data_IF_644351627958
#
_entry.id   IF_644351627958
#
_cell.length_a   1.000
_cell.length_b   1.000
_cell.length_c   1.000
_cell.angle_alpha   90.00
_cell.angle_beta   90.00
_cell.angle_gamma   90.00
#
_symmetry.space_group_name_H-M   'P 1'
#
loop_
_entity.id
_entity.type
_entity.pdbx_description
1 polymer ?
#
# COMPACT_ATOMS: atom_id res chain seq x y z
N UNK A 1 -29.88 -18.05 -12.59
CA UNK A 1 -28.38 -17.87 -13.58
C UNK A 1 -27.79 -17.33 -12.64
N UNK A 2 -26.76 -17.91 -12.46
CA UNK A 2 -25.61 -17.80 -11.67
C UNK A 2 -25.04 -16.28 -12.03
N UNK A 3 -24.53 -15.49 -11.56
CA UNK A 3 -23.69 -14.33 -11.86
C UNK A 3 -22.52 -14.72 -12.63
N UNK A 4 -22.63 -13.93 -14.13
CA UNK A 4 -21.43 -13.51 -14.82
C UNK A 4 -20.15 -13.03 -14.41
N UNK A 5 -18.95 -13.81 -13.56
CA UNK A 5 -17.90 -12.80 -13.55
C UNK A 5 -16.78 -12.33 -14.58
N UNK A 6 -16.67 -11.19 -14.96
CA UNK A 6 -15.60 -10.59 -16.20
C UNK A 6 -14.17 -10.88 -15.97
N UNK A 7 -13.77 -11.06 -14.53
CA UNK A 7 -12.67 -11.16 -14.02
C UNK A 7 -12.76 -12.13 -12.42
N UNK A 8 -11.78 -12.41 -12.10
CA UNK A 8 -11.57 -13.41 -10.80
C UNK A 8 -9.57 -13.05 -10.82
N UNK A 9 -9.61 -12.91 -9.48
CA UNK A 9 -8.02 -12.94 -8.88
C UNK A 9 -7.73 -14.38 -8.08
N UNK A 10 -6.73 -14.88 -7.68
CA UNK A 10 -6.26 -16.00 -7.14
C UNK A 10 -6.97 -16.00 -5.65
N UNK A 11 -7.41 -16.67 -5.08
CA UNK A 11 -7.79 -16.81 -4.05
C UNK A 11 -6.99 -16.85 -2.63
N UNK A 12 -6.97 -16.05 -2.19
CA UNK A 12 -6.07 -15.45 -0.94
C UNK A 12 -7.71 -15.17 0.45
N UNK A 13 -7.05 -15.87 1.12
CA UNK A 13 -7.56 -16.17 2.75
C UNK A 13 -8.41 -17.15 3.07
N UNK A 14 -8.66 -17.99 1.84
CA UNK A 14 -9.98 -18.88 0.88
C UNK A 14 -11.34 -17.56 0.19
N UNK A 15 -10.76 -16.76 -0.24
CA UNK A 15 -11.59 -15.98 -0.95
C UNK A 15 -11.05 -15.04 -2.21
N UNK A 16 -11.84 -15.16 -3.73
CA UNK A 16 -10.99 -14.43 -4.36
C UNK A 16 -12.24 -13.07 -4.62
N UNK A 17 -11.21 -12.00 -5.18
CA UNK A 17 -12.26 -10.92 -5.58
C UNK A 17 -12.87 -11.13 -7.28
N UNK A 18 -14.12 -10.34 -7.82
CA UNK A 18 -14.44 -10.54 -8.21
C UNK A 18 -15.24 -9.82 -9.00
N UNK A 19 -14.94 -9.28 -10.17
CA UNK A 19 -15.60 -7.76 -11.01
C UNK A 19 -16.93 -8.68 -11.70
N UNK A 20 -18.17 -8.35 -11.31
CA UNK A 20 -19.23 -8.31 -12.38
C UNK A 20 -19.80 -7.60 -13.11
N UNK A 21 -20.83 -8.35 -13.86
CA UNK A 21 -20.96 -7.66 -15.37
C UNK A 21 -20.91 -6.39 -15.40
N UNK A 22 -20.68 -5.76 -16.09
CA UNK A 22 -20.87 -4.29 -16.52
C UNK A 22 -20.08 -3.90 -17.80
N UNK A 23 -20.45 -2.87 -18.43
CA UNK A 23 -19.52 -2.03 -19.68
C UNK A 23 -18.31 -1.95 -18.66
N UNK A 24 -17.16 -2.03 -18.56
CA UNK A 24 -16.11 -1.41 -17.76
C UNK A 24 -15.69 -0.65 -18.51
N UNK A 25 -15.52 0.59 -18.75
CA UNK A 25 -14.97 1.30 -19.15
C UNK A 25 -13.49 2.00 -18.47
N UNK A 26 -12.40 1.85 -19.11
CA UNK A 26 -11.29 2.32 -18.10
C UNK A 26 -10.96 2.92 -16.93
N UNK A 27 -10.61 2.48 -16.11
CA UNK A 27 -10.20 3.35 -15.08
C UNK A 27 -8.51 3.04 -15.11
N UNK A 28 -8.18 4.00 -15.57
CA UNK A 28 -6.90 4.35 -15.15
C UNK A 28 -6.03 3.97 -13.64
N UNK A 29 -6.39 3.84 -12.56
CA UNK A 29 -5.97 3.58 -11.48
C UNK A 29 -7.17 3.12 -10.16
N UNK A 30 -6.47 1.96 -9.91
CA UNK A 30 -6.98 0.66 -9.20
C UNK A 30 -6.75 -0.86 -9.39
N UNK A 31 -7.09 -1.45 -8.18
CA UNK A 31 -6.90 -2.94 -8.40
C UNK A 31 -7.90 -3.49 -9.31
N UNK A 32 -8.72 -2.74 -9.92
CA UNK A 32 -9.93 -3.12 -10.74
C UNK A 32 -9.71 -3.19 -12.02
N UNK A 33 -8.70 -2.34 -12.33
CA UNK A 33 -7.76 -1.82 -13.35
C UNK A 33 -6.90 -2.09 -14.51
N UNK A 34 -6.78 -3.70 -13.92
CA UNK A 34 -5.99 -4.71 -14.58
C UNK A 34 -6.11 -6.06 -15.66
N UNK A 35 -6.89 -5.28 -16.55
CA UNK A 35 -7.24 -5.50 -17.79
C UNK A 35 -8.22 -5.27 -18.71
N UNK A 36 -7.70 -4.98 -19.91
CA UNK A 36 -8.57 -4.53 -21.07
C UNK A 36 -9.69 -5.75 -21.44
N UNK A 37 -10.79 -5.81 -20.96
CA UNK A 37 -11.97 -6.31 -21.67
C UNK A 37 -12.71 -5.78 -21.80
N UNK A 38 -12.20 -5.10 -23.72
CA UNK A 38 -13.73 -4.58 -23.75
C UNK A 38 -14.72 -5.76 -25.55
N UNK A 39 -15.78 -5.83 -25.13
CA UNK A 39 -16.15 -6.17 -26.33
C UNK A 39 -15.24 -5.88 -27.56
N UNK A 40 -15.36 -6.83 -28.91
CA UNK A 40 -14.59 -6.10 -30.08
C UNK A 40 -15.82 -5.09 -30.60
N UNK A 41 -17.06 -4.93 -30.05
CA UNK A 41 -18.26 -4.03 -30.64
C UNK A 41 -18.22 -2.60 -29.62
N UNK A 42 -17.63 -2.51 -28.35
CA UNK A 42 -18.09 -1.34 -27.47
C UNK A 42 -18.01 -0.32 -28.55
N UNK A 43 -19.17 0.41 -28.26
CA UNK A 43 -19.30 2.13 -28.84
C UNK A 43 -18.59 2.95 -28.25
N UNK A 44 -17.22 3.85 -28.64
CA UNK A 44 -16.64 4.53 -28.01
C UNK A 44 -16.77 5.84 -27.40
N UNK A 45 -17.95 5.98 -27.56
CA UNK A 45 -18.76 6.72 -26.23
C UNK A 45 -19.94 6.69 -25.68
N UNK A 46 -20.04 5.87 -24.81
CA UNK A 46 -21.33 5.89 -23.81
C UNK A 46 -20.75 5.96 -22.39
N UNK A 47 -21.90 6.93 -21.30
CA UNK A 47 -21.72 6.54 -20.17
C UNK A 47 -22.07 4.91 -19.36
N UNK A 48 -21.03 4.26 -19.51
CA UNK A 48 -21.36 2.72 -19.09
C UNK A 48 -21.34 2.81 -17.23
N UNK A 49 -21.59 1.98 -16.20
CA UNK A 49 -22.19 2.03 -15.43
C UNK A 49 -20.26 1.45 -14.74
N UNK A 50 -19.66 2.08 -13.81
CA UNK A 50 -18.45 1.36 -13.26
C UNK A 50 -18.67 0.51 -13.28
N UNK A 51 -17.52 -0.59 -13.28
CA UNK A 51 -17.57 -1.77 -12.69
C UNK A 51 -17.76 -2.20 -11.23
N UNK A 52 -17.98 -2.83 -10.45
CA UNK A 52 -18.17 -3.03 -9.48
C UNK A 52 -17.22 -4.22 -8.82
N UNK A 53 -16.49 -4.35 -7.62
CA UNK A 53 -15.66 -5.53 -7.14
C UNK A 53 -16.52 -5.76 -6.48
N UNK A 54 -16.67 -7.15 -6.33
CA UNK A 54 -17.22 -8.53 -5.03
C UNK A 54 -16.42 -9.45 -4.72
N UNK A 55 -16.79 -10.33 -3.55
CA UNK A 55 -15.88 -11.60 -3.23
C UNK A 55 -16.59 -12.73 -3.48
N UNK A 56 -16.16 -13.44 -3.77
CA UNK A 56 -16.89 -15.26 -3.67
C UNK A 56 -15.95 -15.95 -2.52
N UNK A 57 -16.54 -17.06 -2.33
CA UNK A 57 -16.06 -18.11 -1.74
C UNK A 57 -15.55 -19.43 -2.13
N UNK A 58 -15.15 -19.77 -2.05
CA UNK A 58 -14.15 -21.58 -2.98
C UNK A 58 -15.65 -22.37 -3.37
N UNK A 59 -16.54 -22.34 -3.19
CA UNK A 59 -17.77 -22.72 -3.72
C UNK A 59 -18.04 -21.71 -4.86
N UNK A 60 -18.03 -20.25 -5.47
CA UNK A 60 -18.31 -19.51 -5.74
C UNK A 60 -19.90 -19.12 -5.55
N UNK A 61 -20.03 -19.01 -3.90
CA UNK A 61 -21.33 -18.25 -3.66
C UNK A 61 -20.29 -16.64 -3.30
N UNK A 62 -21.06 -15.36 -3.52
CA UNK A 62 -21.25 -14.18 -2.96
C UNK A 62 -21.43 -14.06 -1.44
N UNK A 63 -19.89 -13.40 -1.06
CA UNK A 63 -20.05 -13.20 0.06
C UNK A 63 -20.94 -12.46 0.69
N UNK A 64 -21.33 -10.90 -0.48
CA UNK A 64 -22.40 -9.87 -0.05
C UNK A 64 -22.98 -9.72 -0.99
N UNK A 65 -24.20 -8.92 -1.00
CA UNK A 65 -24.69 -8.44 -2.28
C UNK A 65 -24.00 -6.85 -2.42
N UNK A 66 -23.50 -6.33 -1.77
CA UNK A 66 -22.59 -5.39 -1.69
C UNK A 66 -21.52 -5.26 -2.50
N UNK A 67 -21.55 -4.46 -3.62
CA UNK A 67 -20.32 -4.25 -5.01
C UNK A 67 -20.26 -2.66 -4.61
N UNK A 68 -18.33 -3.15 -4.57
CA UNK A 68 -17.48 -2.06 -4.07
C UNK A 68 -16.84 -1.22 -5.74
N UNK A 69 -16.71 0.14 -5.32
CA UNK A 69 -15.90 0.42 -6.18
C UNK A 69 -14.77 0.22 -6.87
N UNK A 70 -14.00 -0.12 -5.51
CA UNK A 70 -12.50 -0.88 -5.50
C UNK A 70 -12.59 -1.67 -4.76
N UNK A 71 -11.56 -2.78 -4.55
CA UNK A 71 -11.22 -3.69 -3.30
C UNK A 71 -10.08 -4.22 -3.42
N UNK A 72 -9.18 -4.82 -2.79
CA UNK A 72 -7.82 -5.17 -2.54
C UNK A 72 -8.41 -6.70 -2.18
N UNK A 73 -7.23 -7.60 -2.43
CA UNK A 73 -7.33 -8.70 -1.53
C UNK A 73 -7.71 -9.56 -0.11
N UNK A 74 -8.13 -10.34 0.44
CA UNK A 74 -8.13 -10.99 1.62
C UNK A 74 -6.79 -11.19 2.15
N UNK A 75 -6.47 -10.41 3.39
CA UNK A 75 -5.38 -10.42 3.73
C UNK A 75 -5.55 -10.71 5.52
N UNK A 76 -5.24 -11.31 6.15
CA UNK A 76 -5.07 -11.64 7.47
C UNK A 76 -6.71 -11.38 8.09
N UNK A 77 -7.70 -12.23 6.97
CA UNK A 77 -9.04 -11.91 7.11
C UNK A 77 -9.98 -10.92 7.27
N UNK A 78 -9.15 -9.68 6.53
CA UNK A 78 -10.08 -8.41 6.57
C UNK A 78 -9.71 -8.04 5.04
N UNK A 79 -10.54 -7.55 4.35
CA UNK A 79 -9.83 -6.85 2.86
C UNK A 79 -10.71 -5.62 2.95
N UNK A 80 -9.26 -4.74 2.25
CA UNK A 80 -9.56 -3.29 1.95
C UNK A 80 -10.97 -3.13 0.84
N UNK A 81 -11.52 -2.05 1.06
CA UNK A 81 -13.27 -2.26 0.27
C UNK A 81 -13.19 -0.72 -0.19
N UNK A 82 -13.20 0.05 -1.02
CA UNK A 82 -13.70 1.34 -1.46
C UNK A 82 -15.31 1.10 -1.40
N UNK A 83 -16.02 3.07 -0.88
CA UNK A 83 -17.27 3.12 -1.42
C UNK A 83 -17.01 4.33 -1.26
N UNK A 84 -17.52 5.09 -2.31
CA UNK A 84 -16.89 6.09 -2.90
C UNK A 84 -15.84 6.66 -3.42
N UNK A 85 -15.04 7.79 -2.57
CA UNK A 85 -13.65 8.14 -2.69
C UNK A 85 -13.22 7.37 -1.07
N UNK A 86 -13.24 7.02 -0.01
CA UNK A 86 -12.82 6.47 0.91
C UNK A 86 -13.08 4.82 1.06
N UNK A 87 -11.90 4.30 1.82
CA UNK A 87 -11.58 3.29 1.98
C UNK A 87 -11.95 2.34 3.31
N UNK A 88 -12.22 1.66 3.93
CA UNK A 88 -12.66 0.51 4.81
C UNK A 88 -12.44 -0.97 4.61
N UNK A 89 -12.78 -1.41 5.60
CA UNK A 89 -12.26 -2.73 5.63
C UNK A 89 -13.98 -3.94 5.90
N UNK A 90 -13.76 -5.28 5.25
CA UNK A 90 -14.32 -6.22 5.61
C UNK A 90 -13.99 -7.72 6.11
N UNK A 91 -14.85 -8.18 7.00
CA UNK A 91 -14.85 -9.62 7.02
C UNK A 91 -14.85 -10.69 6.04
N UNK A 92 -14.54 -12.00 6.54
CA UNK A 92 -14.54 -12.53 5.35
C UNK A 92 -16.07 -13.48 5.46
N UNK A 93 -17.12 -12.90 6.26
CA UNK A 93 -18.56 -12.72 6.35
C UNK A 93 -19.46 -11.53 5.09
N UNK A 94 -18.21 -10.67 4.42
CA UNK A 94 -18.97 -9.21 3.91
C UNK A 94 -19.85 -8.34 5.33
N UNK A 95 -19.19 -8.31 6.10
CA UNK A 95 -19.66 -7.64 7.17
C UNK A 95 -18.67 -6.49 7.41
N UNK A 96 -18.88 -5.20 6.99
CA UNK A 96 -17.90 -3.69 7.41
C UNK A 96 -17.08 -4.34 8.77
N UNK A 97 -16.57 -3.83 9.06
CA UNK A 97 -15.84 -4.24 10.37
C UNK A 97 -14.79 -2.59 10.28
N UNK A 98 -14.41 -1.57 9.41
CA UNK A 98 -13.79 -0.41 9.50
C UNK A 98 -14.75 0.21 8.61
N UNK A 99 -15.12 0.89 9.25
CA UNK A 99 -16.07 1.70 8.08
C UNK A 99 -15.22 2.78 6.98
N UNK A 100 -15.58 3.40 6.13
CA UNK A 100 -14.81 3.76 4.75
C UNK A 100 -14.38 5.16 5.30
N UNK A 101 -13.48 5.07 5.76
CA UNK A 101 -12.89 6.53 5.95
C UNK A 101 -11.69 7.13 5.86
N UNK A 102 -10.82 6.50 5.45
CA UNK A 102 -9.68 6.29 4.99
C UNK A 102 -9.69 6.70 3.68
N UNK A 103 -8.60 7.56 2.57
CA UNK A 103 -8.51 8.28 1.66
C UNK A 103 -7.46 6.84 0.58
N UNK A 104 -6.62 5.82 1.49
CA UNK A 104 -6.34 5.12 1.14
C UNK A 104 -5.91 3.83 1.93
N UNK A 105 -5.71 2.47 1.38
CA UNK A 105 -5.47 1.32 2.54
C UNK A 105 -5.42 0.41 2.00
N UNK A 106 -4.17 -0.04 2.33
CA UNK A 106 -3.31 -1.47 1.91
C UNK A 106 -4.28 -2.41 2.84
N UNK A 107 -2.95 -3.25 2.52
CA UNK A 107 -3.92 -5.01 3.18
C UNK A 107 -3.40 -4.55 4.57
N UNK A 108 -3.56 -5.59 5.31
CA UNK A 108 -2.79 -5.79 6.62
C UNK A 108 -2.09 -6.89 6.51
N UNK A 109 -1.06 -6.57 7.52
CA UNK A 109 0.50 -7.63 7.64
C UNK A 109 1.09 -7.39 8.95
N UNK A 110 1.26 -8.22 9.61
CA UNK A 110 2.05 -8.54 11.00
C UNK A 110 0.92 -8.07 11.85
N UNK A 111 -0.18 -7.57 11.65
CA UNK A 111 -1.45 -7.31 12.85
C UNK A 111 -1.77 -5.64 12.38
N UNK A 112 -0.94 -4.81 11.19
CA UNK A 112 -1.17 -3.32 11.06
C UNK A 112 -1.65 -3.28 9.57
N UNK A 113 -2.59 -2.38 9.94
CA UNK A 113 -2.48 -1.75 8.15
C UNK A 113 -2.18 0.01 8.21
N UNK A 114 -1.37 0.01 6.81
CA UNK A 114 -0.96 1.29 6.26
C UNK A 114 -2.02 1.43 5.51
N UNK A 115 -2.54 2.92 6.39
CA UNK A 115 -3.78 3.78 5.81
C UNK A 115 -3.33 5.42 5.08
N UNK A 116 -4.16 5.83 4.50
CA UNK A 116 -3.17 7.45 4.56
C UNK A 116 -4.62 8.41 4.88
N UNK A 117 -4.49 9.37 5.30
CA UNK A 117 -5.36 9.87 5.78
C UNK A 117 -4.84 11.49 5.20
N UNK A 118 -5.51 12.24 4.31
CA UNK A 118 -4.76 13.37 3.91
C UNK A 118 -3.99 13.13 2.67
N UNK A 119 -2.82 13.51 3.37
CA UNK A 119 -1.33 13.11 2.53
C UNK A 119 -0.44 12.65 3.47
N UNK A 120 -1.02 12.40 4.41
CA UNK A 120 -0.25 11.36 5.76
C UNK A 120 -0.70 10.31 5.98
N UNK A 121 0.25 9.73 6.33
CA UNK A 121 0.29 7.89 6.18
C UNK A 121 0.41 7.49 7.31
N UNK A 122 -0.37 6.49 8.23
CA UNK A 122 -0.63 6.06 9.20
C UNK A 122 -0.51 4.62 9.45
N UNK A 123 -0.43 4.13 10.83
CA UNK A 123 -1.11 2.55 10.84
C UNK A 123 -2.17 2.13 11.62
N UNK A 124 -2.96 1.25 11.44
CA UNK A 124 -3.80 0.88 12.12
C UNK A 124 -4.22 -0.27 13.01
N UNK A 125 -4.77 -0.75 13.07
CA UNK A 125 -4.88 -2.35 14.06
C UNK A 125 -6.55 -2.85 13.30
N UNK A 126 -6.60 -3.76 13.56
CA UNK A 126 -7.73 -4.58 13.43
C UNK A 126 -9.03 -3.67 13.61
N UNK A 127 -9.23 -2.76 14.95
CA UNK A 127 -10.51 -2.16 15.47
C UNK A 127 -10.54 -0.89 14.52
N UNK A 128 -9.76 -0.54 13.76
CA UNK A 128 -9.40 0.61 12.94
C UNK A 128 -8.79 1.71 13.34
N UNK A 129 -8.45 1.76 15.03
CA UNK A 129 -8.17 2.26 15.49
C UNK A 129 -6.24 2.83 15.16
N UNK A 130 -5.99 4.14 15.14
CA UNK A 130 -4.60 4.21 15.08
C UNK A 130 -3.80 3.66 15.91
N UNK A 131 -2.55 3.16 15.56
CA UNK A 131 -1.54 2.52 16.59
C UNK A 131 -0.57 3.77 16.31
N UNK A 132 -0.34 4.06 15.58
CA UNK A 132 0.94 4.53 14.43
C UNK A 132 -0.21 5.85 14.08
N UNK A 133 -0.05 7.09 14.52
CA UNK A 133 -0.79 8.54 13.91
C UNK A 133 -0.23 8.77 12.61
N UNK A 134 -1.25 8.88 11.73
CA UNK A 134 -1.03 9.39 10.36
C UNK A 134 0.22 10.65 10.46
N UNK A 135 0.95 10.26 9.94
CA UNK A 135 2.19 11.60 10.18
C UNK A 135 2.98 11.45 8.90
N UNK A 136 3.51 10.28 8.66
CA UNK A 136 4.14 9.95 7.68
C UNK A 136 3.93 10.59 6.26
N UNK A 137 4.97 11.11 5.26
CA UNK A 137 4.56 11.23 3.85
C UNK A 137 4.74 10.43 2.86
N UNK A 138 5.12 9.39 3.68
CA UNK A 138 5.65 7.84 2.83
C UNK A 138 5.92 6.86 4.18
N UNK A 139 5.42 5.95 3.62
CA UNK A 139 5.63 4.45 4.66
C UNK A 139 5.14 3.38 3.68
N UNK A 140 5.94 2.49 3.97
CA UNK A 140 5.23 0.95 3.68
C UNK A 140 5.12 -0.09 4.61
N UNK A 141 4.18 -1.14 3.96
CA UNK A 141 3.78 -2.24 4.71
C UNK A 141 4.82 -2.62 6.29
N UNK A 142 4.50 -3.38 7.64
CA UNK A 142 5.20 -4.19 7.90
C UNK A 142 5.68 -5.10 7.65
N UNK A 143 6.62 -5.66 7.81
CA UNK A 143 7.55 -6.75 7.27
C UNK A 143 8.57 -6.96 7.99
N UNK A 144 8.70 -8.44 8.27
CA UNK A 144 10.17 -8.47 9.32
C UNK A 144 9.81 -8.08 10.83
N UNK A 145 8.92 -6.98 11.13
CA UNK A 145 8.72 -6.43 12.59
C UNK A 145 9.21 -4.97 12.21
N UNK A 146 9.35 -4.61 11.22
CA UNK A 146 9.83 -3.36 10.91
C UNK A 146 8.83 -2.78 9.92
N UNK A 147 8.91 -1.01 10.03
CA UNK A 147 7.87 -0.69 8.95
C UNK A 147 9.02 0.42 8.18
N UNK A 148 9.13 0.73 6.64
CA UNK A 148 10.07 1.73 5.89
C UNK A 148 9.09 2.96 6.40
N UNK A 149 9.42 3.94 6.68
CA UNK A 149 8.78 5.61 6.85
C UNK A 149 9.59 6.70 6.38
N UNK A 150 9.30 7.73 5.76
CA UNK A 150 10.14 8.89 5.25
C UNK A 150 9.17 10.22 5.04
N UNK A 151 9.98 10.97 4.93
CA UNK A 151 9.71 12.30 4.57
C UNK A 151 10.79 13.33 3.69
N UNK A 152 9.81 14.09 2.85
CA UNK A 152 10.67 15.07 1.96
C UNK A 152 11.46 16.09 3.08
N UNK A 153 12.55 16.16 2.36
CA UNK A 153 13.85 17.15 3.45
C UNK A 153 13.94 18.36 2.32
N UNK A 154 13.12 19.52 2.34
CA UNK A 154 13.22 20.73 1.96
C UNK A 154 14.76 21.37 1.76
N UNK A 155 16.03 21.11 0.87
CA UNK A 155 17.24 21.62 1.39
C UNK A 155 17.10 22.68 0.75
N UNK A 156 17.21 24.41 1.53
CA UNK A 156 17.43 25.48 0.64
C UNK A 156 18.56 25.74 0.42
N UNK A 157 19.52 24.73 -0.15
CA UNK A 157 20.53 24.71 -1.05
C UNK A 157 20.55 25.56 -2.12
N UNK A 158 20.66 26.59 -2.74
CA UNK A 158 21.22 27.80 -4.01
C UNK A 158 20.12 27.35 -4.71
N UNK A 159 18.81 27.59 -4.88
CA UNK A 159 17.69 28.21 -5.64
C UNK A 159 17.27 26.92 -6.76
N UNK A 160 17.66 25.74 -6.52
CA UNK A 160 17.79 24.75 -7.14
C UNK A 160 16.60 23.78 -6.14
N UNK A 161 15.24 23.94 -6.08
CA UNK A 161 14.40 23.35 -5.24
C UNK A 161 14.77 21.51 -5.29
N UNK A 162 15.68 21.19 -4.78
CA UNK A 162 16.06 19.83 -4.54
C UNK A 162 15.71 19.41 -3.12
N UNK A 163 14.72 18.33 -3.72
CA UNK A 163 14.01 17.64 -2.29
C UNK A 163 14.69 16.31 -1.88
N UNK A 164 15.00 16.48 -0.76
CA UNK A 164 16.04 15.05 -0.35
C UNK A 164 15.00 14.51 -0.18
N UNK A 165 15.19 12.93 0.14
CA UNK A 165 14.77 11.83 1.06
C UNK A 165 15.21 11.67 2.04
N UNK A 166 14.32 11.56 3.62
CA UNK A 166 15.28 10.39 4.57
C UNK A 166 14.08 9.69 4.63
N UNK A 167 15.02 8.24 4.64
CA UNK A 167 14.22 7.09 5.19
C UNK A 167 14.12 6.77 6.51
N UNK A 168 13.75 6.25 7.14
CA UNK A 168 13.67 5.25 8.78
C UNK A 168 13.31 3.90 8.47
N UNK A 169 13.37 3.20 9.04
CA UNK A 169 12.76 1.69 10.02
C UNK A 169 11.69 2.35 11.24
N UNK A 170 10.81 2.22 11.66
CA UNK A 170 10.01 2.07 12.87
C UNK A 170 9.55 0.66 13.03
N UNK A 171 9.48 0.40 14.25
CA UNK A 171 8.76 -1.20 15.39
C UNK A 171 7.33 -0.89 14.91
N UNK A 172 6.78 -1.38 15.53
CA UNK A 172 5.21 -1.74 15.88
C UNK A 172 4.84 -0.62 16.89
N UNK A 173 5.91 -0.17 17.29
CA UNK A 173 5.29 1.28 18.50
C UNK A 173 5.29 2.62 17.92
N UNK A 174 5.72 2.66 16.46
CA UNK A 174 6.39 4.02 15.94
C UNK A 174 7.31 4.18 16.31
N UNK A 175 8.39 3.64 17.03
CA UNK A 175 9.73 4.47 17.37
C UNK A 175 10.83 3.69 16.36
N UNK A 176 11.55 4.40 16.34
CA UNK A 176 12.52 4.60 15.56
C UNK A 176 13.78 3.20 15.65
N UNK A 177 14.10 2.05 15.03
CA UNK A 177 14.43 0.70 15.11
C UNK A 177 15.60 0.82 14.77
N UNK A 178 16.58 1.39 13.84
CA UNK A 178 17.51 1.36 13.14
C UNK A 178 17.80 3.04 13.35
N UNK A 179 18.94 3.21 13.93
CA UNK A 179 19.21 4.88 14.40
C UNK A 179 19.82 5.60 12.79
N UNK A 180 20.36 5.13 11.74
CA UNK A 180 20.83 5.52 10.76
C UNK A 180 19.24 5.91 9.84
N UNK A 181 19.42 7.16 8.71
CA UNK A 181 18.67 7.30 7.77
C UNK A 181 19.55 7.15 6.80
N UNK A 182 18.46 6.86 5.97
CA UNK A 182 18.88 5.94 4.53
C UNK A 182 18.19 6.98 3.19
N UNK A 183 19.22 7.34 1.74
CA UNK A 183 18.56 8.04 1.51
C UNK A 183 17.60 6.61 0.68
N UNK A 184 17.70 5.68 0.34
CA UNK A 184 17.03 5.33 0.02
C UNK A 184 16.54 3.80 0.80
N UNK A 185 15.30 3.03 1.24
CA UNK A 185 14.97 2.10 1.86
C UNK A 185 14.09 1.10 1.64
N UNK A 186 13.90 0.40 1.25
CA UNK A 186 12.80 -0.98 0.77
C UNK A 186 12.43 -1.46 1.97
N UNK A 187 11.46 -2.08 1.96
CA UNK A 187 10.75 -3.53 3.13
C UNK A 187 11.47 -4.10 2.97
N UNK A 188 11.82 -4.75 4.80
CA UNK A 188 12.42 -6.15 4.89
C UNK A 188 11.89 -6.87 4.12
N UNK A 189 12.80 -8.16 3.67
CA UNK A 189 12.95 -9.72 3.35
C UNK A 189 13.14 -10.80 3.71
N UNK A 190 13.01 -11.35 4.34
CA UNK A 190 13.69 -12.52 4.90
C UNK A 190 15.14 -12.07 5.68
N UNK A 191 14.40 -10.92 6.32
CA UNK A 191 15.45 -10.64 7.44
C UNK A 191 16.35 -9.69 7.07
N UNK A 192 16.68 -9.53 6.00
CA UNK A 192 17.41 -8.23 4.32
C UNK A 192 16.62 -7.40 3.84
N UNK A 193 16.84 -6.16 4.23
CA UNK A 193 16.56 -4.99 3.33
C UNK A 193 17.60 -3.96 2.28
N UNK A 194 17.05 -3.89 1.22
CA UNK A 194 17.95 -2.95 -0.06
C UNK A 194 18.03 -1.96 0.70
N UNK A 195 18.87 -0.95 0.65
CA UNK A 195 19.12 0.01 1.58
C UNK A 195 20.32 0.99 0.72
N UNK A 196 20.21 2.91 0.49
CA UNK A 196 21.29 3.62 0.24
C UNK A 196 21.44 4.01 0.95
N UNK A 197 22.85 4.02 1.39
CA UNK A 197 23.72 4.70 2.86
C UNK A 197 24.15 6.17 2.65
N UNK A 198 24.07 7.12 3.47
CA UNK A 198 24.02 8.36 3.26
C UNK A 198 25.59 8.33 3.34
N UNK A 199 26.22 9.06 2.90
CA UNK A 199 27.80 9.27 2.92
C UNK A 199 27.71 10.51 3.86
N UNK A 200 28.49 10.41 4.91
CA UNK A 200 28.82 11.80 5.94
C UNK A 200 29.72 11.97 5.10
N UNK A 201 30.53 11.99 3.98
CA UNK A 201 31.63 12.75 3.92
C UNK A 201 31.28 13.71 3.24
N UNK A 202 31.58 15.14 4.27
CA UNK A 202 31.72 16.75 3.89
C UNK A 202 33.13 17.10 3.01
N UNK A 203 32.76 17.51 1.80
CA UNK A 203 33.69 17.81 1.01
C UNK A 203 34.76 18.95 1.81
N UNK A 204 35.51 20.21 1.65
CA UNK A 204 36.21 21.16 2.12
C UNK A 204 35.48 22.27 2.10
N UNK A 205 33.73 21.96 1.69
CA UNK A 205 33.25 23.10 1.78
C UNK A 205 32.12 22.68 2.55
N UNK A 206 31.75 21.78 3.13
CA UNK A 206 30.99 21.06 4.14
C UNK A 206 29.74 20.52 3.62
N UNK A 207 29.63 19.98 1.91
CA UNK A 207 28.62 19.51 0.62
C UNK A 207 29.27 18.19 0.61
N UNK A 208 28.12 17.18 0.85
CA UNK A 208 28.50 15.99 0.31
C UNK A 208 27.57 15.61 -0.77
N UNK A 209 28.07 15.85 -1.92
CA UNK A 209 27.36 16.02 -3.32
C UNK A 209 27.13 14.25 -4.06
N UNK A 210 27.86 13.22 -3.72
CA UNK A 210 27.61 12.18 -4.03
C UNK A 210 26.47 11.08 -2.85
N UNK A 211 25.79 10.73 -4.07
CA UNK A 211 25.28 9.41 -3.24
C UNK A 211 25.76 8.20 -2.74
N UNK A 212 25.66 7.80 -1.54
CA UNK A 212 26.12 6.83 -0.60
C UNK A 212 25.96 5.58 -1.36
N UNK A 213 26.86 3.97 -1.26
CA UNK A 213 26.68 3.26 -1.95
C UNK A 213 25.63 2.66 -1.48
N UNK A 214 24.92 1.55 -2.57
CA UNK A 214 24.21 0.25 -2.11
C UNK A 214 23.91 -0.31 -1.30
N UNK A 215 23.29 -0.87 -0.13
CA UNK A 215 23.92 -1.94 0.64
C UNK A 215 22.69 -2.60 1.14
N UNK A 216 22.74 -4.02 1.19
CA UNK A 216 21.68 -4.84 2.15
C UNK A 216 22.15 -5.13 3.50
N UNK A 217 21.20 -4.44 4.70
CA UNK A 217 21.13 -4.57 6.13
C UNK A 217 20.34 -5.47 6.84
N UNK A 218 20.46 -6.01 7.96
CA UNK A 218 20.17 -7.08 8.57
C UNK A 218 19.13 -5.99 9.39
N UNK A 219 18.16 -6.50 10.09
CA UNK A 219 17.13 -6.45 11.21
C UNK A 219 17.58 -5.49 12.46
N UNK A 220 18.78 -5.70 12.63
CA UNK A 220 19.32 -4.65 13.56
C UNK A 220 20.09 -3.13 13.04
N UNK A 221 20.05 -3.16 11.50
CA UNK A 221 20.65 -2.28 10.90
C UNK A 221 21.96 -2.52 10.59
N UNK A 222 22.87 -3.84 11.07
CA UNK A 222 24.35 -4.03 10.47
C UNK A 222 24.05 -4.19 9.06
N UNK A 223 25.37 -3.56 8.02
CA UNK A 223 25.23 -4.20 7.22
C UNK A 223 25.69 -5.52 6.50
N UNK A 224 25.67 -6.32 6.10
CA UNK A 224 25.65 -7.78 5.56
C UNK A 224 26.30 -7.39 3.83
N UNK A 225 25.84 -6.68 3.36
CA UNK A 225 26.42 -6.37 1.62
C UNK A 225 26.60 -5.19 1.53
N UNK A 226 27.48 -4.88 0.79
CA UNK A 226 27.78 -3.39 -0.19
C UNK A 226 28.34 -3.58 -1.03
N UNK A 227 27.72 -2.65 -2.21
CA UNK A 227 27.94 -2.94 -3.72
C UNK A 227 27.93 -1.34 -4.50
#
# INVERSE_FOLDING_TARGET
IPPKFVLSDDFHDGMARVVTEGPCTYIFEGPCADREVLPENAPHSGQYPPCKCAFIDRTGRLLTTMRYDSAKEFSEGLAPVQVGNKWGYIDKKGQIVIEPKFDKANLFSEGFALVQQGRLAGFIDRTGSFVIPAQFEYAEDFSDGLAVVGFSIISHKENKGHIDRAFWYINKQGKQAIPEAFDLASSFFKGLAHVRLKLHKKDENGESSEPGPFAYINTTGETVFTY
#
